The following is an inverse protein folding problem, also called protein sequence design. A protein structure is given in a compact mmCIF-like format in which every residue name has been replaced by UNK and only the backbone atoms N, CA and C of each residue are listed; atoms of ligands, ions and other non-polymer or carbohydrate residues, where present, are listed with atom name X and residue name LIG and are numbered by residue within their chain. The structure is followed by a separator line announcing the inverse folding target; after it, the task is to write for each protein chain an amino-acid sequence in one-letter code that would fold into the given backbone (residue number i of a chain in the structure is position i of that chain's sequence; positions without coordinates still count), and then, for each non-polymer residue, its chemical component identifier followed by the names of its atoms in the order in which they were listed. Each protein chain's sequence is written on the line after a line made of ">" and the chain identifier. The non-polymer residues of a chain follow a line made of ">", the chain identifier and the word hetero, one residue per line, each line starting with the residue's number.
data_IF_899680487495
#
_entry.id   IF_899680487495
#
_cell.length_a   1.000
_cell.length_b   1.000
_cell.length_c   1.000
_cell.angle_alpha   90.00
_cell.angle_beta   90.00
_cell.angle_gamma   90.00
#
_symmetry.space_group_name_H-M   'P 1'
#
loop_
_entity.id
_entity.type
_entity.pdbx_description
1 polymer ?
#
# COMPACT_ATOMS: atom_id res chain seq x y z
N UNK A 1 24.03 -27.82 12.63
CA UNK A 1 23.63 -26.63 11.05
C UNK A 1 22.08 -27.61 11.65
N UNK A 2 21.29 -26.74 12.48
CA UNK A 2 19.65 -27.12 13.03
C UNK A 2 18.84 -26.88 11.27
N UNK A 3 18.27 -28.16 11.21
CA UNK A 3 17.36 -28.24 10.03
C UNK A 3 16.21 -27.11 9.99
N UNK A 4 16.17 -26.10 9.18
CA UNK A 4 15.12 -25.13 8.95
C UNK A 4 13.70 -26.19 8.65
N UNK A 5 12.87 -26.18 9.93
CA UNK A 5 11.67 -26.38 9.73
C UNK A 5 10.69 -25.88 8.39
N UNK A 6 10.38 -26.22 7.34
CA UNK A 6 9.44 -25.47 6.70
C UNK A 6 8.28 -25.70 6.93
N UNK A 7 7.97 -24.55 8.41
CA UNK A 7 6.37 -24.92 8.32
C UNK A 7 5.14 -24.51 7.06
N UNK A 8 4.96 -25.61 6.69
CA UNK A 8 4.15 -25.28 5.09
C UNK A 8 2.94 -24.89 5.74
N UNK A 9 2.46 -23.45 5.73
CA UNK A 9 1.40 -22.57 6.01
C UNK A 9 0.37 -23.87 5.59
N UNK A 10 -0.89 -23.88 6.51
CA UNK A 10 -1.53 -24.96 6.34
C UNK A 10 -2.74 -23.32 5.74
N UNK A 11 -3.88 -23.72 4.47
CA UNK A 11 -4.53 -22.73 4.47
C UNK A 11 -5.84 -23.54 4.69
N UNK A 12 -7.05 -23.22 5.44
CA UNK A 12 -8.27 -24.10 5.27
C UNK A 12 -8.90 -24.05 4.29
N UNK A 13 -9.44 -25.38 4.06
CA UNK A 13 -10.06 -25.58 2.56
C UNK A 13 -11.69 -24.81 3.05
N UNK A 14 -12.10 -24.68 3.95
CA UNK A 14 -13.35 -23.88 4.54
C UNK A 14 -13.30 -22.92 5.30
N UNK A 15 -13.95 -21.99 5.09
CA UNK A 15 -13.54 -20.69 5.53
C UNK A 15 -14.91 -20.38 7.04
N UNK A 16 -14.55 -19.63 7.99
CA UNK A 16 -15.37 -20.44 9.13
C UNK A 16 -16.85 -19.97 8.59
N UNK A 17 -18.00 -20.08 9.63
CA UNK A 17 -18.91 -19.57 9.57
C UNK A 17 -19.21 -18.29 9.64
N UNK A 18 -20.25 -17.45 9.04
CA UNK A 18 -20.58 -16.22 8.63
C UNK A 18 -21.39 -15.78 10.03
N UNK A 19 -22.18 -17.32 10.99
CA UNK A 19 -22.03 -16.67 12.75
C UNK A 19 -21.10 -16.07 13.79
N UNK A 20 -20.19 -17.19 13.06
CA UNK A 20 -18.41 -17.13 13.77
C UNK A 20 -17.81 -15.93 13.66
N UNK A 21 -18.09 -15.44 12.44
CA UNK A 21 -16.93 -14.46 12.10
C UNK A 21 -17.84 -13.18 12.49
N UNK A 22 -18.99 -13.18 12.40
CA UNK A 22 -20.14 -11.67 12.60
C UNK A 22 -19.96 -11.87 14.28
N UNK A 23 -19.05 -12.70 15.44
CA UNK A 23 -19.66 -12.44 16.87
C UNK A 23 -18.55 -11.29 17.68
N UNK A 24 -19.11 -10.69 18.74
CA UNK A 24 -18.37 -9.90 19.02
C UNK A 24 -16.87 -10.42 19.27
N UNK A 25 -16.04 -9.38 19.55
CA UNK A 25 -14.97 -9.69 20.13
C UNK A 25 -15.37 -9.97 21.68
N UNK A 26 -15.59 -9.69 22.42
CA UNK A 26 -15.84 -10.07 23.49
C UNK A 26 -16.36 -11.76 23.85
N UNK A 27 -16.52 -12.26 22.90
CA UNK A 27 -17.66 -13.94 22.87
C UNK A 27 -16.33 -14.93 22.27
N UNK A 28 -15.49 -14.02 21.22
CA UNK A 28 -14.38 -14.80 20.71
C UNK A 28 -13.09 -14.24 21.58
N UNK A 29 -12.66 -14.01 23.00
CA UNK A 29 -11.52 -14.12 23.75
C UNK A 29 -12.05 -15.21 24.94
N UNK A 30 -11.08 -16.01 25.48
CA UNK A 30 -10.71 -16.88 26.41
C UNK A 30 -10.90 -15.85 27.41
N UNK A 31 -11.99 -16.15 28.53
CA UNK A 31 -12.34 -15.54 29.64
C UNK A 31 -11.04 -15.76 30.92
N UNK A 32 -10.00 -17.01 30.95
CA UNK A 32 -9.44 -16.74 31.57
C UNK A 32 -8.09 -15.82 30.70
N UNK A 33 -7.15 -16.48 29.78
CA UNK A 33 -6.05 -16.06 29.44
C UNK A 33 -6.19 -14.39 28.57
N UNK A 34 -7.31 -14.07 28.12
CA UNK A 34 -7.62 -13.39 27.25
C UNK A 34 -7.33 -13.18 26.00
N UNK A 35 -6.43 -14.68 25.30
CA UNK A 35 -5.80 -14.77 23.98
C UNK A 35 -7.89 -14.96 23.28
N UNK A 36 -7.24 -14.43 22.01
CA UNK A 36 -8.25 -14.90 20.99
C UNK A 36 -8.72 -16.36 19.87
N UNK A 37 -10.14 -16.72 20.48
CA UNK A 37 -9.82 -18.28 19.69
C UNK A 37 -9.65 -18.39 17.97
N UNK A 38 -9.36 -17.04 17.19
CA UNK A 38 -9.40 -16.64 16.26
C UNK A 38 -8.55 -16.12 15.88
N UNK A 39 -7.36 -16.30 16.46
CA UNK A 39 -6.12 -15.38 16.64
C UNK A 39 -5.33 -15.53 15.26
N UNK A 40 -5.51 -17.06 14.48
CA UNK A 40 -5.25 -17.16 13.05
C UNK A 40 -5.67 -15.94 12.03
N UNK A 41 -6.76 -15.71 12.23
CA UNK A 41 -7.83 -15.18 11.05
C UNK A 41 -7.57 -13.90 11.46
N UNK A 42 -7.48 -13.55 12.51
CA UNK A 42 -6.62 -11.93 13.08
C UNK A 42 -5.31 -11.73 12.58
N UNK A 43 -4.64 -12.77 12.28
CA UNK A 43 -3.74 -12.39 11.99
C UNK A 43 -3.21 -11.64 10.28
N UNK A 44 -4.09 -12.93 9.84
CA UNK A 44 -4.01 -13.11 8.45
C UNK A 44 -4.94 -11.84 7.97
N UNK A 45 -5.97 -11.39 8.53
CA UNK A 45 -6.58 -9.60 8.22
C UNK A 45 -5.70 -8.84 8.65
N UNK A 46 -4.72 -8.68 9.31
CA UNK A 46 -3.92 -8.02 9.31
C UNK A 46 -2.36 -8.33 8.88
N UNK A 47 -1.78 -9.35 8.17
CA UNK A 47 -1.13 -9.35 6.83
C UNK A 47 -1.74 -8.85 5.58
N UNK A 48 -2.60 -9.38 5.59
CA UNK A 48 -3.46 -8.48 4.38
C UNK A 48 -3.66 -6.96 4.00
N UNK A 49 -3.91 -6.39 5.11
CA UNK A 49 -3.75 -4.76 5.54
C UNK A 49 -2.48 -4.72 5.37
N UNK A 50 -1.21 -5.18 6.12
CA UNK A 50 -0.08 -4.58 6.04
C UNK A 50 0.45 -4.51 4.63
N UNK A 51 0.54 -5.58 3.63
CA UNK A 51 0.49 -5.98 2.11
C UNK A 51 -0.12 -4.82 1.38
N UNK A 52 -1.35 -4.52 2.17
CA UNK A 52 -2.49 -3.36 0.78
C UNK A 52 -1.09 -2.08 1.13
N UNK A 53 -1.11 -1.92 1.89
CA UNK A 53 -0.57 -0.52 3.10
C UNK A 53 0.93 -0.42 2.37
N UNK A 54 1.75 -1.09 2.47
CA UNK A 54 3.62 -1.47 1.60
C UNK A 54 3.16 -1.20 0.16
N UNK A 55 1.85 -1.51 -0.83
CA UNK A 55 1.76 -1.51 -1.80
C UNK A 55 1.13 0.04 -2.01
N UNK A 56 0.22 0.56 -1.84
CA UNK A 56 -0.41 2.12 -0.93
C UNK A 56 1.16 3.13 -1.39
N UNK A 57 1.99 2.12 -0.36
CA UNK A 57 3.20 3.61 -0.34
C UNK A 57 4.36 3.41 -0.86
N UNK A 58 4.34 2.06 -2.05
CA UNK A 58 5.23 2.16 -3.32
C UNK A 58 5.00 3.11 -3.98
N UNK A 59 3.09 2.90 -4.22
CA UNK A 59 3.18 3.68 -5.36
C UNK A 59 2.49 5.11 -4.82
N UNK A 60 2.38 5.57 -3.69
CA UNK A 60 2.81 6.75 -3.22
C UNK A 60 4.35 7.79 -3.43
N UNK A 61 5.29 6.87 -3.26
CA UNK A 61 7.05 7.18 -3.31
C UNK A 61 7.29 7.42 -4.41
N UNK A 62 6.46 6.47 -5.56
CA UNK A 62 6.69 6.58 -6.91
C UNK A 62 5.73 7.99 -7.90
N UNK A 63 4.74 8.06 -7.34
CA UNK A 63 4.05 9.77 -7.44
C UNK A 63 5.31 10.19 -7.54
N UNK A 64 5.86 11.03 -6.32
CA UNK A 64 6.55 12.52 -6.08
C UNK A 64 7.51 12.27 -7.12
N UNK A 65 8.57 11.28 -7.28
CA UNK A 65 9.25 11.03 -8.51
C UNK A 65 8.84 11.89 -10.01
N UNK A 66 7.45 11.29 -10.19
CA UNK A 66 6.90 11.38 -12.04
C UNK A 66 6.17 12.62 -11.55
N UNK A 67 5.84 13.26 -10.49
CA UNK A 67 5.32 14.43 -10.49
C UNK A 67 6.87 15.64 -10.35
N UNK A 68 8.01 15.52 -9.66
CA UNK A 68 8.94 16.37 -10.24
C UNK A 68 9.40 15.91 -11.53
N UNK A 69 9.27 14.72 -12.47
CA UNK A 69 10.09 14.63 -13.63
C UNK A 69 8.55 15.93 -14.39
N UNK A 70 7.33 15.71 -14.08
CA UNK A 70 6.19 16.24 -15.09
C UNK A 70 6.88 18.02 -14.11
N UNK A 71 6.87 18.32 -13.45
CA UNK A 71 7.11 19.89 -13.02
C UNK A 71 8.69 20.45 -13.77
N UNK A 72 9.33 19.56 -14.27
CA UNK A 72 10.82 19.61 -14.50
C UNK A 72 10.31 19.83 -16.10
N UNK A 73 9.47 19.00 -16.82
CA UNK A 73 9.04 18.95 -18.20
C UNK A 73 8.25 20.50 -18.63
N UNK A 74 7.46 20.87 -17.44
CA UNK A 74 6.52 22.30 -17.73
C UNK A 74 7.35 23.27 -17.24
N UNK A 75 8.61 23.36 -16.42
CA UNK A 75 8.94 24.22 -16.12
C UNK A 75 10.21 24.88 -17.82
N UNK A 76 10.77 23.61 -18.34
CA UNK A 76 11.15 23.62 -19.83
C UNK A 76 10.16 24.39 -20.79
N UNK A 77 9.53 23.52 -21.04
CA UNK A 77 7.95 24.23 -21.91
C UNK A 77 8.15 25.55 -21.74
N UNK A 78 7.99 26.36 -20.47
CA UNK A 78 7.80 27.49 -20.25
C UNK A 78 8.80 28.50 -20.38
N UNK A 79 10.21 28.18 -20.30
CA UNK A 79 11.48 28.50 -20.75
C UNK A 79 11.21 28.83 -22.25
N UNK A 80 11.16 27.73 -22.84
CA UNK A 80 10.92 27.29 -23.98
C UNK A 80 9.69 28.54 -24.76
N UNK A 81 9.05 29.08 -24.46
CA UNK A 81 7.99 29.56 -24.32
C UNK A 81 8.00 31.28 -24.55
N UNK A 82 9.02 31.38 -23.44
CA UNK A 82 9.46 32.65 -22.88
C UNK A 82 10.53 33.35 -24.06
N UNK A 83 11.61 32.26 -24.17
CA UNK A 83 12.59 32.31 -25.52
C UNK A 83 12.43 33.12 -27.11
N UNK A 84 10.62 32.41 -27.44
CA UNK A 84 10.30 32.42 -28.52
C UNK A 84 9.67 33.41 -28.88
N UNK A 85 8.74 33.97 -27.53
CA UNK A 85 8.61 35.13 -27.48
C UNK A 85 9.54 36.43 -27.61
N UNK A 86 10.68 36.57 -26.97
CA UNK A 86 11.62 37.48 -27.09
C UNK A 86 12.58 37.34 -28.42
N UNK A 87 12.29 36.56 -28.78
CA UNK A 87 13.03 35.98 -30.45
C UNK A 87 12.10 36.69 -31.67
N UNK A 88 10.48 36.25 -31.29
CA UNK A 88 9.36 37.74 -32.03
C UNK A 88 9.55 38.78 -31.66
N UNK A 89 10.15 38.95 -30.64
CA UNK A 89 10.19 40.89 -30.52
C UNK A 89 10.92 41.08 -31.46
N UNK A 90 12.16 40.44 -31.06
CA UNK A 90 13.25 41.25 -31.60
C UNK A 90 13.19 41.26 -33.43
N UNK A 91 12.57 40.39 -34.08
CA UNK A 91 12.49 40.41 -35.49
C UNK A 91 11.27 41.34 -35.93
N UNK A 92 10.29 41.75 -35.41
CA UNK A 92 9.38 42.26 -35.31
C UNK A 92 10.09 44.26 -35.62
N UNK A 93 11.33 44.29 -34.93
CA UNK A 93 11.51 45.61 -35.33
C UNK A 93 12.65 45.78 -36.09
#
# INVERSE_FOLDING_TARGET
>A
MQKQDHFERYSPQYPLPVDITNMSRQDTVCQFCGVSYLIHTEIKALEAKCQKLEADLTYYAGMNSRENALEQTLQNERTRISDLESTIVINTH
#
